data_IF_774750970423
#
_entry.id   IF_774750970423
#
_cell.length_a   1.000
_cell.length_b   1.000
_cell.length_c   1.000
_cell.angle_alpha   90.00
_cell.angle_beta   90.00
_cell.angle_gamma   90.00
#
_symmetry.space_group_name_H-M   'P 1'
#
loop_
_entity.id
_entity.type
_entity.pdbx_description
1 polymer ?
#
# COMPACT_ATOMS: atom_id res chain seq x y z
N UNK A 1 -13.68 20.59 12.47
CA UNK A 1 -12.88 19.48 11.53
C UNK A 1 -12.89 19.53 10.00
N UNK A 2 -13.86 19.78 8.78
CA UNK A 2 -13.53 19.64 7.88
C UNK A 2 -12.83 20.90 6.81
N UNK A 3 -12.72 22.10 7.65
CA UNK A 3 -12.11 23.41 7.04
C UNK A 3 -10.79 22.78 7.12
N UNK A 4 -10.40 22.55 8.16
CA UNK A 4 -8.61 22.01 8.51
C UNK A 4 -8.31 21.24 7.84
N UNK A 5 -9.26 20.27 7.34
CA UNK A 5 -8.93 18.61 6.49
C UNK A 5 -8.72 19.15 5.31
N UNK A 6 -10.01 20.24 4.74
CA UNK A 6 -9.75 20.45 3.43
C UNK A 6 -8.62 21.27 3.12
N UNK A 7 -8.11 22.08 3.88
CA UNK A 7 -7.22 22.86 3.79
C UNK A 7 -5.74 22.11 3.85
N UNK A 8 -5.58 21.29 4.28
CA UNK A 8 -4.55 20.16 4.38
C UNK A 8 -4.55 19.26 3.25
N UNK A 9 -5.77 18.76 2.77
CA UNK A 9 -5.89 18.15 1.56
C UNK A 9 -5.21 19.32 0.20
N UNK A 10 -5.92 20.42 0.41
CA UNK A 10 -5.80 21.46 -0.94
C UNK A 10 -4.17 21.97 -0.93
N UNK A 11 -3.41 22.12 0.38
CA UNK A 11 -2.08 21.97 0.65
C UNK A 11 -0.87 20.62 -0.25
N UNK A 12 -1.80 19.57 0.40
CA UNK A 12 -0.95 18.22 -0.60
C UNK A 12 -0.91 18.29 -1.94
N UNK A 13 -2.40 18.39 -2.03
CA UNK A 13 -2.50 18.68 -3.89
C UNK A 13 -1.23 19.96 -4.37
N UNK A 14 -1.49 20.80 -3.98
CA UNK A 14 -0.67 22.05 -4.20
C UNK A 14 0.79 21.69 -4.46
N UNK A 15 1.13 21.08 -3.52
CA UNK A 15 2.72 20.25 -3.85
C UNK A 15 2.92 19.18 -4.51
N UNK A 16 1.83 17.86 -4.47
CA UNK A 16 2.06 17.69 -5.38
C UNK A 16 2.25 17.62 -6.79
N UNK A 17 1.12 18.31 -7.05
CA UNK A 17 1.21 19.33 -8.31
C UNK A 17 2.44 20.17 -8.90
N UNK A 18 2.86 20.94 -8.04
CA UNK A 18 4.00 21.71 -7.91
C UNK A 18 5.19 20.60 -8.46
N UNK A 19 5.35 19.55 -7.40
CA UNK A 19 6.00 18.75 -7.91
C UNK A 19 6.76 17.68 -9.04
N UNK A 20 5.19 17.51 -9.25
CA UNK A 20 5.07 16.87 -10.97
C UNK A 20 4.99 17.73 -11.85
N UNK A 21 4.78 19.27 -11.89
CA UNK A 21 5.02 20.00 -13.51
C UNK A 21 6.56 20.57 -12.75
N UNK A 22 7.58 20.41 -11.92
CA UNK A 22 8.93 20.20 -11.62
C UNK A 22 9.53 19.23 -12.36
N UNK A 23 9.36 18.05 -11.90
CA UNK A 23 9.32 16.86 -12.86
C UNK A 23 9.40 17.12 -14.44
N UNK A 24 8.01 17.16 -14.86
CA UNK A 24 8.20 17.54 -16.30
C UNK A 24 8.92 18.68 -16.99
N UNK A 25 9.11 19.25 -16.57
CA UNK A 25 9.41 20.21 -17.16
C UNK A 25 11.02 20.59 -16.85
N UNK A 26 12.08 20.18 -15.53
CA UNK A 26 13.28 20.32 -15.44
C UNK A 26 14.32 18.58 -15.31
N UNK A 27 13.13 17.67 -15.60
CA UNK A 27 13.95 16.14 -15.94
C UNK A 27 14.79 16.56 -18.01
N UNK A 28 15.93 16.11 -17.61
CA UNK A 28 16.58 16.08 -18.97
C UNK A 28 15.98 14.72 -19.71
N UNK A 29 16.28 15.27 -21.19
CA UNK A 29 15.88 14.15 -22.14
C UNK A 29 16.66 12.93 -21.72
N UNK A 30 18.21 12.96 -21.54
CA UNK A 30 18.55 11.73 -21.57
C UNK A 30 19.41 11.92 -19.67
N UNK A 31 18.19 11.31 -18.68
CA UNK A 31 18.15 12.01 -17.31
C UNK A 31 19.42 10.43 -16.92
N UNK A 32 20.10 10.55 -16.18
CA UNK A 32 21.75 9.96 -15.25
C UNK A 32 20.89 10.19 -13.72
N UNK A 33 21.10 9.01 -13.40
CA UNK A 33 20.52 9.08 -11.49
C UNK A 33 21.27 10.29 -11.09
N UNK A 34 21.88 11.30 -11.35
CA UNK A 34 22.23 12.04 -10.57
C UNK A 34 21.61 13.43 -11.15
N UNK A 35 21.18 13.44 -12.32
CA UNK A 35 20.41 14.69 -13.04
C UNK A 35 18.88 14.46 -12.73
N UNK A 36 18.26 13.54 -12.85
CA UNK A 36 16.78 13.01 -12.41
C UNK A 36 16.34 13.33 -11.04
N UNK A 37 17.10 14.50 -10.69
CA UNK A 37 16.76 14.91 -9.04
C UNK A 37 14.91 15.48 -8.55
N UNK A 38 14.55 16.32 -9.85
CA UNK A 38 13.04 15.80 -9.74
C UNK A 38 12.57 14.53 -9.27
N UNK A 39 12.71 13.88 -9.89
CA UNK A 39 12.12 12.38 -9.98
C UNK A 39 12.32 11.73 -8.79
N UNK A 40 13.46 11.84 -8.26
CA UNK A 40 13.86 11.39 -6.67
C UNK A 40 12.95 12.56 -5.70
N UNK A 41 12.50 13.71 -5.85
CA UNK A 41 12.06 14.48 -4.86
C UNK A 41 10.59 14.23 -4.91
N UNK A 42 9.68 13.78 -6.25
CA UNK A 42 8.51 12.86 -6.34
C UNK A 42 8.30 11.48 -5.50
N UNK A 43 9.71 10.48 -5.50
CA UNK A 43 9.59 9.30 -5.08
C UNK A 43 9.47 9.79 -3.60
N UNK A 44 10.41 10.61 -2.85
CA UNK A 44 10.48 10.91 -1.43
C UNK A 44 8.98 11.68 -1.30
N UNK A 45 8.20 12.46 -1.76
CA UNK A 45 7.14 12.90 -2.13
C UNK A 45 5.67 11.40 -1.95
N UNK A 46 5.85 10.98 -2.94
CA UNK A 46 5.09 9.58 -2.71
C UNK A 46 5.29 8.73 -1.33
N UNK A 47 6.40 8.48 -1.00
CA UNK A 47 6.59 7.86 -0.20
C UNK A 47 5.98 8.60 1.68
N UNK A 48 5.91 9.80 1.29
CA UNK A 48 5.87 10.63 2.60
C UNK A 48 4.23 10.92 2.41
N UNK A 49 3.87 11.06 1.29
CA UNK A 49 1.88 10.98 1.45
C UNK A 49 1.60 9.44 1.79
N UNK A 50 1.97 8.40 1.56
CA UNK A 50 1.63 7.07 1.60
C UNK A 50 1.83 6.87 3.18
N UNK A 51 2.79 7.04 3.64
CA UNK A 51 3.23 6.80 5.31
C UNK A 51 1.92 7.32 6.18
N UNK A 52 1.24 9.02 5.56
CA UNK A 52 0.61 9.91 6.28
C UNK A 52 -0.63 9.14 5.97
N UNK A 53 -1.08 8.65 4.51
CA UNK A 53 -2.28 7.49 4.62
C UNK A 53 -2.22 6.38 5.49
N UNK A 54 -1.03 5.87 5.65
CA UNK A 54 -1.27 4.89 6.30
C UNK A 54 -1.24 4.76 8.04
N UNK A 55 -1.04 6.09 8.54
CA UNK A 55 -1.03 6.55 9.93
C UNK A 55 -2.88 7.19 9.85
N UNK A 56 -3.29 7.51 8.72
CA UNK A 56 -4.65 8.00 9.06
C UNK A 56 -5.64 6.74 8.63
N UNK A 57 -5.19 5.86 7.94
CA UNK A 57 -6.21 4.71 8.47
C UNK A 57 -6.31 3.78 9.54
N UNK A 58 -4.67 3.80 10.24
CA UNK A 58 -4.61 2.97 11.11
C UNK A 58 -5.31 3.83 12.52
N UNK A 59 -5.21 5.53 12.32
CA UNK A 59 -6.34 6.08 13.25
C UNK A 59 -7.35 6.09 13.46
N UNK A 60 -7.59 6.53 12.15
CA UNK A 60 -8.98 6.12 11.72
C UNK A 60 -10.14 4.72 12.48
N UNK A 61 -9.49 3.32 11.81
CA UNK A 61 -9.27 2.29 12.28
C UNK A 61 -9.50 1.43 13.88
N UNK A 62 -8.34 2.72 14.58
CA UNK A 62 -8.32 2.71 16.25
C UNK A 62 -9.25 3.73 16.99
N UNK A 63 -9.65 4.57 16.22
CA UNK A 63 -10.98 5.55 16.67
C UNK A 63 -12.20 4.93 16.63
N UNK A 64 -12.05 4.14 15.93
CA UNK A 64 -13.46 3.78 15.19
C UNK A 64 -13.96 2.45 16.21
N UNK A 65 -12.88 1.68 16.57
CA UNK A 65 -13.14 0.49 17.72
C UNK A 65 -13.39 1.55 18.93
N UNK A 66 -12.33 2.24 19.23
CA UNK A 66 -12.60 2.61 20.79
C UNK A 66 -13.96 3.33 21.11
N UNK A 67 -15.02 4.18 20.05
CA UNK A 67 -16.18 4.51 20.01
C UNK A 67 -17.21 3.57 19.59
N UNK A 68 -16.95 2.29 19.19
CA UNK A 68 -17.78 1.32 18.99
C UNK A 68 -17.67 0.20 19.65
N UNK A 69 -17.86 -0.29 20.65
CA UNK A 69 -17.49 -1.80 21.87
C UNK A 69 -17.88 -2.81 20.84
N UNK A 70 -18.92 -2.81 20.04
CA UNK A 70 -19.60 -3.65 19.25
C UNK A 70 -18.72 -4.21 18.33
N UNK A 71 -18.14 -3.41 17.96
CA UNK A 71 -16.79 -3.46 16.59
C UNK A 71 -15.53 -4.36 17.00
N UNK A 72 -15.51 -4.65 17.87
CA UNK A 72 -14.70 -5.15 18.74
C UNK A 72 -14.14 -6.69 18.30
N UNK A 73 -15.27 -7.38 18.36
CA UNK A 73 -15.09 -8.90 18.06
C UNK A 73 -14.76 -9.46 16.44
N UNK A 74 -15.72 -8.14 15.31
CA UNK A 74 -15.57 -8.35 14.18
C UNK A 74 -14.43 -7.74 13.63
N UNK A 75 -13.32 -7.26 14.53
CA UNK A 75 -12.15 -6.75 14.02
C UNK A 75 -10.99 -7.78 14.98
N UNK A 76 -11.56 -8.11 15.80
CA UNK A 76 -10.45 -8.96 16.22
C UNK A 76 -10.26 -10.24 15.16
N UNK A 77 -11.10 -10.39 14.94
CA UNK A 77 -11.58 -12.00 13.89
C UNK A 77 -10.76 -11.76 12.24
N UNK A 78 -11.02 -10.20 12.09
CA UNK A 78 -10.73 -9.73 10.93
C UNK A 78 -9.50 -9.69 10.81
N UNK A 79 -8.34 -9.11 11.71
CA UNK A 79 -7.17 -8.99 12.97
C UNK A 79 -6.38 -11.11 12.79
N UNK A 80 -7.37 -11.90 13.05
CA UNK A 80 -6.34 -12.78 13.05
C UNK A 80 -6.88 -13.49 11.57
N UNK A 81 -7.38 -13.33 10.83
CA UNK A 81 -7.71 -13.81 9.72
C UNK A 81 -6.92 -13.24 8.70
N UNK A 82 -6.56 -11.93 9.17
CA UNK A 82 -5.31 -11.19 7.75
C UNK A 82 -3.95 -12.07 8.56
N UNK A 83 -3.70 -12.14 9.81
CA UNK A 83 -2.51 -13.01 10.29
C UNK A 83 -2.28 -14.53 10.11
N UNK A 84 -3.56 -14.96 9.82
CA UNK A 84 -3.64 -16.20 9.25
C UNK A 84 -2.54 -16.03 7.92
N UNK A 85 -3.38 -15.61 6.83
CA UNK A 85 -3.33 -15.15 5.66
C UNK A 85 -1.95 -14.93 5.66
N UNK A 86 -1.23 -13.83 6.38
CA UNK A 86 -0.09 -13.71 6.09
C UNK A 86 0.78 -15.05 6.72
N UNK A 87 0.92 -15.59 7.25
CA UNK A 87 1.30 -16.58 7.77
C UNK A 87 1.50 -17.80 6.57
N UNK A 88 0.48 -18.21 6.03
CA UNK A 88 -0.06 -19.39 4.92
C UNK A 88 0.72 -18.80 3.85
N UNK A 89 0.97 -16.96 3.30
CA UNK A 89 1.49 -16.27 1.79
C UNK A 89 3.16 -16.97 2.51
N UNK A 90 3.64 -16.99 3.51
CA UNK A 90 5.01 -16.60 3.91
C UNK A 90 5.51 -18.56 3.77
N UNK A 91 4.29 -19.39 3.76
CA UNK A 91 4.66 -20.41 4.27
C UNK A 91 4.64 -21.59 2.46
N UNK A 92 3.79 -20.79 2.00
CA UNK A 92 3.68 -20.94 0.43
C UNK A 92 5.30 -20.32 0.09
N UNK A 93 5.62 -19.52 0.41
CA UNK A 93 6.22 -18.39 -0.43
C UNK A 93 7.90 -19.09 -0.56
N UNK A 94 7.74 -19.60 0.98
CA UNK A 94 9.09 -20.37 1.17
C UNK A 94 9.52 -21.60 0.94
N UNK A 95 8.65 -22.57 0.57
CA UNK A 95 8.05 -23.53 -0.36
C UNK A 95 8.72 -23.68 -1.61
N UNK A 96 8.67 -22.58 -2.20
CA UNK A 96 9.35 -22.56 -3.81
C UNK A 96 10.54 -21.80 -3.76
N UNK A 97 11.67 -22.76 -4.97
CA UNK A 97 13.02 -22.04 -5.20
C UNK A 97 12.42 -20.93 -6.45
N UNK A 98 12.29 -20.10 -5.99
CA UNK A 98 12.24 -18.73 -6.94
C UNK A 98 13.56 -17.92 -7.06
N UNK A 99 14.20 -18.24 -7.92
CA UNK A 99 15.27 -17.19 -8.71
C UNK A 99 15.45 -16.13 -9.16
N UNK A 100 14.83 -15.23 -8.49
CA UNK A 100 14.89 -13.63 -9.19
C UNK A 100 15.79 -12.85 -9.22
N UNK A 101 16.58 -12.80 -10.87
CA UNK A 101 18.01 -12.14 -11.26
C UNK A 101 18.42 -10.34 -11.15
N UNK A 102 19.07 -10.20 -10.17
CA UNK A 102 19.71 -9.12 -9.99
C UNK A 102 20.56 -8.38 -10.84
N UNK A 103 19.85 -7.56 -11.92
CA UNK A 103 20.18 -6.86 -13.12
C UNK A 103 21.42 -6.14 -12.29
N UNK A 104 21.44 -5.37 -11.20
CA UNK A 104 22.29 -4.47 -11.10
C UNK A 104 23.90 -5.18 -10.32
N UNK A 105 23.54 -6.07 -9.89
CA UNK A 105 24.78 -7.25 -9.37
C UNK A 105 25.22 -8.62 -9.73
N UNK A 106 24.30 -8.25 -11.36
CA UNK A 106 24.89 -9.50 -11.75
C UNK A 106 25.10 -10.72 -11.22
N UNK A 107 23.89 -11.27 -10.31
CA UNK A 107 23.39 -11.89 -9.38
C UNK A 107 22.23 -12.68 -9.42
N UNK A 108 21.84 -12.90 -8.17
CA UNK A 108 20.51 -13.26 -7.82
C UNK A 108 20.20 -12.66 -6.34
N UNK A 109 19.05 -12.47 -6.53
CA UNK A 109 18.94 -11.46 -4.85
C UNK A 109 18.43 -12.49 -3.46
N UNK A 110 19.14 -12.44 -2.93
CA UNK A 110 18.72 -13.07 -1.37
C UNK A 110 17.34 -13.96 -1.17
N UNK A 111 17.94 -15.24 -0.66
CA UNK A 111 16.39 -16.30 -0.25
C UNK A 111 15.68 -15.12 0.61
N UNK A 112 16.00 -14.78 1.66
CA UNK A 112 14.68 -13.76 2.79
C UNK A 112 13.78 -12.84 1.58
N UNK A 113 14.80 -11.89 0.87
CA UNK A 113 14.16 -11.03 0.57
C UNK A 113 12.76 -11.53 -0.91
N UNK A 114 13.80 -12.76 -2.01
CA UNK A 114 12.36 -13.24 -2.88
C UNK A 114 11.39 -14.08 -2.40
N UNK A 115 11.50 -14.43 -0.87
CA UNK A 115 10.42 -15.17 0.15
C UNK A 115 9.19 -14.03 0.44
N UNK A 116 10.22 -13.00 1.00
CA UNK A 116 8.96 -11.42 1.19
C UNK A 116 8.11 -10.95 0.21
N UNK A 117 8.74 -10.98 -0.37
CA UNK A 117 8.23 -10.34 -2.30
C UNK A 117 7.03 -11.17 -2.35
N UNK A 118 7.45 -12.45 -2.69
CA UNK A 118 6.50 -13.25 -2.98
C UNK A 118 5.09 -13.57 -1.80
N UNK A 119 5.75 -13.96 -0.86
CA UNK A 119 4.68 -13.78 0.43
C UNK A 119 3.83 -12.30 -0.02
N UNK A 120 4.01 -11.35 0.32
CA UNK A 120 3.73 -9.99 0.14
C UNK A 120 2.72 -9.67 -1.13
N UNK A 121 3.16 -10.21 -2.76
CA UNK A 121 2.05 -10.81 -3.91
C UNK A 121 1.07 -11.69 -3.42
N UNK A 122 1.50 -12.39 -2.96
CA UNK A 122 0.30 -13.52 -2.16
C UNK A 122 -0.73 -13.17 -1.66
N UNK A 123 -0.33 -12.67 -0.55
CA UNK A 123 -1.57 -11.64 0.36
C UNK A 123 -2.08 -10.88 -0.24
N UNK A 124 -1.93 -10.13 -1.22
CA UNK A 124 -2.07 -8.87 -1.88
C UNK A 124 -3.28 -9.81 -2.53
N UNK A 125 -2.90 -10.77 -3.74
CA UNK A 125 -4.15 -11.43 -4.73
C UNK A 125 -5.26 -12.32 -3.80
N UNK A 126 -4.93 -12.59 -2.05
CA UNK A 126 -5.90 -13.34 -1.59
C UNK A 126 -6.48 -11.97 -1.21
N UNK A 127 -6.26 -11.15 -0.94
CA UNK A 127 -6.65 -9.63 0.07
C UNK A 127 -7.92 -9.21 -1.22
N UNK A 128 -7.30 -9.56 -2.41
CA UNK A 128 -8.07 -8.40 -3.66
C UNK A 128 -9.38 -9.74 -4.09
N UNK A 129 -8.72 -10.37 -4.31
CA UNK A 129 -10.02 -11.95 -4.60
C UNK A 129 -10.87 -11.70 -3.85
N UNK A 130 -10.76 -11.51 -2.10
CA UNK A 130 -11.25 -11.17 -1.15
C UNK A 130 -12.33 -10.04 -1.10
N UNK A 131 -11.90 -9.00 -1.39
CA UNK A 131 -12.44 -7.33 -2.11
C UNK A 131 -13.63 -7.82 -2.78
N UNK A 132 -13.32 -8.42 -3.98
CA UNK A 132 -14.04 -8.27 -4.98
C UNK A 132 -15.66 -9.63 -4.87
N UNK A 133 -15.29 -10.39 -3.95
CA UNK A 133 -16.29 -10.99 -3.65
C UNK A 133 -17.10 -10.58 -2.45
N UNK A 134 -16.85 -9.90 -1.73
CA UNK A 134 -17.22 -9.08 -0.42
C UNK A 134 -17.85 -7.89 -1.37
N UNK A 135 -17.12 -7.11 -2.48
CA UNK A 135 -18.41 -6.14 -3.13
C UNK A 135 -19.20 -6.40 -3.95
N UNK A 136 -19.45 -7.92 -4.37
CA UNK A 136 -20.21 -8.40 -5.11
C UNK A 136 -21.25 -8.87 -4.17
N UNK A 137 -21.03 -9.82 -3.42
CA UNK A 137 -22.17 -9.65 -1.92
C UNK A 137 -22.85 -8.67 -1.66
N UNK A 138 -22.16 -7.31 -1.11
CA UNK A 138 -22.85 -6.06 -1.06
C UNK A 138 -23.89 -5.93 -2.36
N UNK A 139 -23.34 -5.82 -3.10
CA UNK A 139 -24.52 -5.35 -4.39
C UNK A 139 -25.06 -6.17 -4.18
N UNK A 140 -25.11 -7.90 -4.73
CA UNK A 140 -26.27 -8.58 -4.71
C UNK A 140 -27.26 -8.70 -3.41
N UNK A 141 -26.99 -8.59 -1.89
CA UNK A 141 -27.74 -8.34 -0.97
C UNK A 141 -28.49 -7.01 -0.91
N UNK A 142 -27.79 -6.10 -1.23
CA UNK A 142 -28.44 -4.61 -1.46
C UNK A 142 -29.76 -4.80 -2.28
N UNK A 143 -29.96 -4.90 -3.34
CA UNK A 143 -30.51 -5.57 -4.44
C UNK A 143 -31.43 -6.21 -4.38
N UNK A 144 -31.80 -7.69 -3.37
CA UNK A 144 -32.08 -8.41 -3.03
C UNK A 144 -33.25 -8.18 -1.46
N UNK A 145 -32.68 -6.56 -0.72
CA UNK A 145 -33.40 -6.15 0.16
C UNK A 145 -34.51 -5.35 -0.88
#
# INVERSE_FOLDING_TARGET
MEKIFKYLLVALMAVSIGLVAWAVFATPEDPTVETATAVGANLYWGYALLALALLAAVFGACRDLLVKPEGIKGAIFSFVAIIAIVVIAYVVANGHDYQIVDLQNQGYFERGDTVITDACILVFYVAMAGAVVAAIYSAVSDALK
#
